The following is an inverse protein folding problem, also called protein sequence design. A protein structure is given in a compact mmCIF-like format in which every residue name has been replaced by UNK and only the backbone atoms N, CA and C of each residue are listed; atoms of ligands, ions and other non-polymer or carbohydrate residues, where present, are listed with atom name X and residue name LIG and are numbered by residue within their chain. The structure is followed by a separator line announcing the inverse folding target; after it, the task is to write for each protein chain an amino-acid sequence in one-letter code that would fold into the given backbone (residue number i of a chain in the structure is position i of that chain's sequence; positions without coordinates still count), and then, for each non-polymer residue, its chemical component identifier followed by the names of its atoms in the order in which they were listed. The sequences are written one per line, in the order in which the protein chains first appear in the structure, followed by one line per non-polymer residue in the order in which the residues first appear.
data_IF_022389331462
#
_entry.id   IF_022389331462
#
_cell.length_a   1.000
_cell.length_b   1.000
_cell.length_c   1.000
_cell.angle_alpha   90.00
_cell.angle_beta   90.00
_cell.angle_gamma   90.00
#
_symmetry.space_group_name_H-M   'P 1'
#
loop_
_entity.id
_entity.type
_entity.pdbx_description
1 polymer ?
#
# COMPACT_ATOMS: atom_id res chain seq x y z
N UNK A 1 -11.59 -21.85 8.63
CA UNK A 1 -11.75 -21.13 7.34
C UNK A 1 -12.84 -20.62 6.53
N UNK A 2 -13.68 -20.97 6.46
CA UNK A 2 -15.04 -20.69 5.73
C UNK A 2 -16.07 -19.30 6.51
N UNK A 3 -16.28 -19.42 8.03
CA UNK A 3 -16.56 -18.80 8.99
C UNK A 3 -15.64 -16.91 8.80
N UNK A 4 -14.39 -16.82 8.77
CA UNK A 4 -13.55 -16.40 8.59
C UNK A 4 -13.60 -15.17 7.44
N UNK A 5 -13.63 -16.35 6.68
CA UNK A 5 -13.94 -15.26 4.70
C UNK A 5 -15.00 -15.06 5.03
N UNK A 6 -16.47 -15.67 5.53
CA UNK A 6 -17.45 -14.64 5.75
C UNK A 6 -17.17 -13.42 6.25
N UNK A 7 -16.89 -13.30 7.99
CA UNK A 7 -16.29 -12.36 8.23
C UNK A 7 -15.81 -11.15 7.52
N UNK A 8 -14.58 -11.60 7.16
CA UNK A 8 -13.93 -10.83 6.09
C UNK A 8 -14.56 -10.22 4.80
N UNK A 9 -15.63 -10.96 4.67
CA UNK A 9 -16.03 -10.12 3.36
C UNK A 9 -17.28 -9.52 3.90
N UNK A 10 -18.49 -9.46 4.52
CA UNK A 10 -19.36 -9.29 5.12
C UNK A 10 -19.30 -7.39 5.66
N UNK A 11 -17.85 -7.33 6.47
CA UNK A 11 -17.76 -6.83 7.57
C UNK A 11 -16.64 -5.59 6.39
N UNK A 12 -16.29 -5.70 4.76
CA UNK A 12 -15.81 -5.14 3.55
C UNK A 12 -13.96 -4.92 4.20
N UNK A 13 -13.61 -6.04 4.40
CA UNK A 13 -11.92 -5.99 5.13
C UNK A 13 -11.34 -6.13 3.95
N UNK A 14 -10.55 -5.07 3.48
CA UNK A 14 -10.00 -4.97 2.71
C UNK A 14 -8.20 -5.10 3.29
N UNK A 15 -7.30 -4.69 2.35
CA UNK A 15 -5.47 -5.30 2.89
C UNK A 15 -5.25 -3.67 2.54
N UNK A 16 -5.09 -3.08 4.00
CA UNK A 16 -5.26 -1.72 4.08
C UNK A 16 -3.55 -1.12 4.01
N UNK A 17 -2.74 -2.11 3.28
CA UNK A 17 -1.65 -1.82 2.87
C UNK A 17 -1.31 -1.12 2.06
N UNK A 18 -2.27 -0.22 1.33
CA UNK A 18 -2.53 0.32 0.01
C UNK A 18 -2.92 -0.30 -1.56
N UNK A 19 -2.31 -1.32 -1.41
CA UNK A 19 -2.91 -2.21 -2.73
C UNK A 19 -4.54 -2.69 -2.59
N UNK A 20 -5.20 -2.59 -1.76
CA UNK A 20 -6.38 -2.98 -2.15
C UNK A 20 -7.04 -3.88 -2.23
N UNK A 21 -6.13 -5.17 -1.65
CA UNK A 21 -6.66 -6.77 -2.47
C UNK A 21 -7.76 -6.61 -1.10
N UNK A 22 -9.11 -7.93 -1.28
CA UNK A 22 -9.56 -8.15 -0.54
C UNK A 22 -9.60 -9.28 0.28
N UNK A 23 -9.04 -8.69 1.70
CA UNK A 23 -8.51 -9.27 2.73
C UNK A 23 -9.14 -11.43 2.88
N UNK A 24 -10.41 -11.31 2.54
CA UNK A 24 -10.90 -12.96 2.52
C UNK A 24 -10.09 -14.10 1.41
N UNK A 25 -9.94 -13.24 0.55
CA UNK A 25 -9.06 -14.13 -0.37
C UNK A 25 -7.92 -14.79 -0.56
N UNK A 26 -7.23 -13.93 0.25
CA UNK A 26 -5.76 -14.13 0.80
C UNK A 26 -6.18 -15.56 1.67
N UNK A 27 -6.61 -15.94 2.06
CA UNK A 27 -7.38 -17.34 2.74
C UNK A 27 -7.22 -18.46 1.65
N UNK A 28 -6.36 -19.60 2.22
CA UNK A 28 -6.16 -20.35 1.44
C UNK A 28 -5.18 -21.31 2.27
N UNK A 29 -5.42 -22.70 2.34
CA UNK A 29 -5.11 -23.90 2.21
C UNK A 29 -3.51 -24.25 1.78
N UNK A 30 -2.93 -24.63 2.87
CA UNK A 30 -1.60 -25.19 2.74
C UNK A 30 -0.99 -23.94 3.33
N UNK A 31 -0.98 -23.20 3.93
CA UNK A 31 -0.27 -21.99 4.89
C UNK A 31 0.59 -22.74 6.12
N UNK A 32 1.59 -22.72 6.15
CA UNK A 32 2.27 -23.19 7.97
C UNK A 32 2.79 -21.59 7.96
N UNK A 33 2.95 -20.57 7.79
CA UNK A 33 3.55 -18.63 8.69
C UNK A 33 2.60 -18.04 8.19
N UNK A 34 1.98 -17.06 8.99
CA UNK A 34 1.24 -16.42 9.17
C UNK A 34 2.31 -14.65 8.91
N UNK A 35 2.47 -14.04 8.24
CA UNK A 35 3.42 -12.83 8.25
C UNK A 35 2.53 -11.70 8.61
N UNK A 36 2.53 -10.76 9.61
CA UNK A 36 1.73 -9.71 9.71
C UNK A 36 2.90 -8.39 9.23
N UNK A 37 2.67 -7.78 7.93
CA UNK A 37 3.18 -6.33 8.31
C UNK A 37 3.07 -5.20 8.76
N UNK A 38 3.95 -4.44 9.58
CA UNK A 38 3.96 -3.55 10.09
C UNK A 38 5.51 -2.58 10.19
N UNK A 39 6.17 -2.94 8.79
CA UNK A 39 7.22 -2.61 8.48
C UNK A 39 6.82 -1.00 7.25
N UNK A 40 6.06 -0.16 8.12
CA UNK A 40 5.72 0.86 6.65
C UNK A 40 7.32 1.86 6.11
N UNK A 41 7.34 1.13 5.02
CA UNK A 41 8.35 1.58 4.11
C UNK A 41 8.54 2.50 3.50
N UNK A 42 7.22 3.28 3.18
CA UNK A 42 7.14 4.76 2.56
C UNK A 42 7.64 5.81 4.09
N UNK A 43 8.70 6.58 3.42
CA UNK A 43 9.06 7.68 4.35
C UNK A 43 7.72 8.62 4.98
N UNK A 44 7.59 9.09 6.20
CA UNK A 44 6.61 10.67 6.50
C UNK A 44 5.32 9.85 6.62
N UNK A 45 5.33 8.36 6.53
CA UNK A 45 4.05 7.59 6.99
C UNK A 45 3.99 7.06 8.58
N UNK A 46 3.73 7.24 9.61
CA UNK A 46 3.15 6.91 10.50
C UNK A 46 2.38 5.72 11.26
N UNK A 47 1.30 5.93 10.09
CA UNK A 47 -0.05 4.71 10.51
C UNK A 47 0.00 3.85 11.21
N UNK A 48 0.98 2.77 10.51
CA UNK A 48 1.03 0.98 11.60
C UNK A 48 1.84 1.49 12.71
N UNK A 49 3.23 2.44 12.67
CA UNK A 49 3.53 3.06 14.02
C UNK A 49 2.48 3.42 14.96
N UNK A 50 1.41 4.46 14.14
CA UNK A 50 0.81 4.53 15.71
C UNK A 50 -0.61 3.86 16.21
N UNK A 51 -0.47 2.23 15.27
CA UNK A 51 -1.72 1.71 15.48
C UNK A 51 -1.21 0.29 16.41
N UNK A 52 -0.09 0.00 16.12
CA UNK A 52 1.13 -1.14 17.06
C UNK A 52 1.14 -0.33 18.36
N UNK A 53 1.39 1.18 18.69
CA UNK A 53 1.58 2.06 19.86
C UNK A 53 0.36 1.85 20.74
N UNK A 54 -1.22 2.64 20.09
CA UNK A 54 -2.15 2.21 20.61
C UNK A 54 -3.63 1.52 20.79
N UNK A 55 -3.45 0.65 20.07
CA UNK A 55 -3.73 -0.23 19.50
C UNK A 55 -3.57 -1.60 19.18
N UNK A 56 -2.37 -2.13 19.65
CA UNK A 56 -1.68 -3.61 20.29
C UNK A 56 -2.85 -4.53 20.25
N UNK A 57 -3.21 -4.62 20.65
CA UNK A 57 -4.30 -5.37 22.06
C UNK A 57 -5.33 -6.17 20.85
N UNK A 58 -5.92 -5.04 19.99
CA UNK A 58 -7.01 -4.82 18.74
C UNK A 58 -6.02 -5.65 17.82
N UNK A 59 -5.11 -5.54 17.39
CA UNK A 59 -3.98 -5.95 16.10
C UNK A 59 -3.81 -7.50 16.80
N UNK A 60 -3.67 -7.92 17.50
CA UNK A 60 -3.17 -9.40 18.26
C UNK A 60 -4.42 -10.05 18.28
N UNK A 61 -5.93 -9.81 18.43
CA UNK A 61 -6.81 -10.19 18.52
C UNK A 61 -7.38 -10.54 17.27
N UNK A 62 -7.14 -9.63 16.16
CA UNK A 62 -7.22 -10.24 13.99
C UNK A 62 -6.03 -11.05 13.89
N UNK A 63 -5.16 -11.09 14.28
CA UNK A 63 -3.93 -11.80 14.46
C UNK A 63 -4.27 -13.73 14.91
N UNK A 64 -4.91 -13.42 16.10
CA UNK A 64 -5.51 -14.83 16.86
C UNK A 64 -6.47 -15.52 16.04
N UNK A 65 -7.38 -14.47 15.18
CA UNK A 65 -8.71 -15.12 14.80
C UNK A 65 -8.31 -15.98 13.36
N UNK A 66 -7.50 -15.24 12.56
CA UNK A 66 -6.73 -16.06 11.88
C UNK A 66 -5.74 -17.16 12.04
N UNK A 67 -5.29 -17.49 13.07
CA UNK A 67 -4.21 -18.25 13.87
C UNK A 67 -5.50 -19.73 13.70
N UNK A 68 -6.55 -19.57 14.73
CA UNK A 68 -7.54 -19.90 15.32
C UNK A 68 -8.51 -20.69 14.19
N UNK A 69 -9.02 -20.27 12.94
CA UNK A 69 -9.44 -20.43 11.99
C UNK A 69 -8.39 -21.36 10.86
N UNK A 70 -7.61 -21.00 10.65
CA UNK A 70 -6.64 -21.46 9.69
C UNK A 70 -5.84 -23.04 10.36
N UNK A 71 -5.31 -22.69 11.42
CA UNK A 71 -4.93 -23.90 12.04
C UNK A 71 -3.17 -23.42 11.97
N UNK A 72 -2.60 -22.37 10.91
CA UNK A 72 -1.44 -22.18 11.10
C UNK A 72 -0.93 -21.60 12.65
N UNK A 73 0.31 -22.73 12.52
CA UNK A 73 1.23 -22.99 14.01
C UNK A 73 1.55 -21.58 14.64
N UNK A 74 2.26 -20.55 13.58
CA UNK A 74 2.14 -19.00 14.34
C UNK A 74 2.57 -18.24 13.45
N UNK A 75 2.64 -16.98 13.67
CA UNK A 75 2.91 -15.62 13.11
C UNK A 75 3.77 -14.85 13.32
N UNK A 76 4.49 -13.59 12.45
CA UNK A 76 5.43 -12.87 12.42
C UNK A 76 5.29 -11.90 12.22
N UNK A 77 4.84 -10.68 13.76
CA UNK A 77 4.69 -9.15 13.43
C UNK A 77 5.82 -8.70 13.45
N UNK A 78 5.93 -8.32 11.71
CA UNK A 78 7.33 -8.26 10.98
C UNK A 78 7.09 -6.40 10.72
N UNK A 79 7.83 -5.81 11.49
CA UNK A 79 8.55 -4.33 12.04
C UNK A 79 9.94 -4.01 11.79
N UNK A 80 10.10 -2.68 11.38
CA UNK A 80 11.39 -2.17 11.59
C UNK A 80 11.86 -1.74 12.46
N UNK A 81 13.53 -2.18 12.69
CA UNK A 81 14.39 -1.65 13.54
C UNK A 81 14.01 -0.29 14.68
N UNK A 82 13.80 0.69 13.77
CA UNK A 82 13.82 2.10 14.20
C UNK A 82 12.13 1.86 14.84
N UNK A 83 11.43 1.02 14.46
CA UNK A 83 9.50 1.27 14.91
C UNK A 83 10.08 -0.25 16.07
N UNK A 84 10.67 -0.59 16.23
CA UNK A 84 10.89 -1.81 17.18
C UNK A 84 11.18 -1.46 18.61
N UNK A 85 12.33 -0.12 18.30
CA UNK A 85 13.04 0.56 19.56
C UNK A 85 11.99 1.34 20.28
N UNK A 86 11.11 2.24 19.36
CA UNK A 86 10.06 2.95 19.81
C UNK A 86 9.44 2.45 20.68
N UNK A 87 8.90 1.02 20.08
CA UNK A 87 7.43 0.56 20.96
C UNK A 87 8.42 -0.17 22.23
N UNK A 88 9.68 -0.43 22.16
CA UNK A 88 10.44 -1.23 23.09
C UNK A 88 10.11 -3.03 23.25
N UNK A 89 9.97 -3.45 21.92
CA UNK A 89 9.94 -4.39 21.61
C UNK A 89 11.31 -5.17 20.89
N UNK A 90 11.92 -6.28 21.28
CA UNK A 90 13.01 -7.35 20.51
C UNK A 90 12.68 -8.21 19.78
N UNK A 91 13.37 -8.57 18.61
CA UNK A 91 13.28 -9.71 17.48
C UNK A 91 12.65 -10.85 18.47
N UNK A 92 11.92 -11.61 18.12
CA UNK A 92 11.42 -12.54 19.01
C UNK A 92 10.87 -12.44 20.09
N UNK A 93 10.42 -11.43 20.40
CA UNK A 93 9.62 -11.06 21.73
C UNK A 93 7.79 -11.91 21.03
N UNK A 94 7.50 -12.90 22.16
CA UNK A 94 6.53 -13.56 22.34
C UNK A 94 5.40 -12.45 22.70
N UNK A 95 4.49 -12.05 21.55
CA UNK A 95 3.64 -10.67 21.72
C UNK A 95 2.62 -11.43 22.45
N UNK A 96 1.85 -12.67 21.92
CA UNK A 96 0.36 -13.62 22.43
C UNK A 96 0.95 -15.17 22.35
N UNK A 97 0.07 -15.54 22.08
CA UNK A 97 0.23 -17.26 22.35
C UNK A 97 0.15 -17.05 20.31
N UNK A 98 1.45 -17.89 20.17
CA UNK A 98 1.87 -18.35 18.96
C UNK A 98 2.37 -17.19 18.05
N UNK A 99 2.45 -15.70 18.63
CA UNK A 99 2.37 -14.51 17.34
C UNK A 99 3.92 -14.36 18.21
N UNK A 100 4.80 -14.19 17.21
CA UNK A 100 6.28 -13.32 17.58
C UNK A 100 6.26 -12.25 17.24
N UNK A 101 7.06 -11.25 17.69
CA UNK A 101 8.03 -10.44 16.60
C UNK A 101 9.00 -10.75 15.78
N UNK A 102 9.07 -10.21 14.94
CA UNK A 102 10.35 -10.10 13.74
C UNK A 102 10.66 -8.84 13.60
N UNK A 103 11.64 -8.55 13.73
CA UNK A 103 12.36 -7.54 13.83
C UNK A 103 13.59 -7.26 12.49
N UNK A 104 13.08 -6.19 11.22
CA UNK A 104 13.32 -6.32 10.23
C UNK A 104 14.18 -5.22 10.07
N UNK A 105 15.22 -5.00 8.89
CA UNK A 105 16.47 -4.06 9.43
C UNK A 105 15.61 -2.51 8.38
N UNK A 106 16.15 -1.16 9.19
CA UNK A 106 16.08 0.36 8.67
C UNK A 106 16.41 0.15 6.79
N UNK A 107 15.82 -0.36 5.66
CA UNK A 107 16.03 -0.24 4.40
C UNK A 107 14.64 -0.08 3.72
N UNK A 108 14.79 0.15 2.29
CA UNK A 108 13.81 0.16 1.60
C UNK A 108 13.79 -0.48 0.28
N UNK A 109 12.97 -1.27 0.12
CA UNK A 109 11.70 -1.41 0.25
C UNK A 109 11.37 -2.95 1.03
N UNK A 110 11.53 -2.60 1.92
CA UNK A 110 11.26 -3.82 3.04
C UNK A 110 10.04 -4.72 2.98
N UNK A 111 9.19 -3.58 3.04
CA UNK A 111 7.93 -3.75 3.19
C UNK A 111 6.89 -4.02 1.62
N UNK A 112 7.74 -4.29 0.54
CA UNK A 112 7.29 -5.12 -0.47
C UNK A 112 6.84 -6.60 0.08
N UNK A 113 5.89 -6.98 -0.23
CA UNK A 113 5.57 -8.76 0.49
C UNK A 113 6.19 -9.67 -0.01
N UNK A 114 7.42 -9.39 -1.30
CA UNK A 114 7.83 -10.47 -1.77
C UNK A 114 9.37 -10.28 -1.30
N UNK A 115 9.90 -9.10 -0.84
CA UNK A 115 11.24 -8.53 -0.12
C UNK A 115 10.88 -8.85 1.67
N UNK A 116 9.34 -8.62 2.11
CA UNK A 116 8.98 -8.69 3.55
C UNK A 116 9.09 -10.32 3.54
N UNK A 117 8.85 -11.49 3.13
CA UNK A 117 8.60 -12.47 2.99
C UNK A 117 9.89 -13.42 3.29
N UNK A 118 10.97 -13.16 2.21
CA UNK A 118 12.19 -13.71 1.97
C UNK A 118 13.45 -12.90 3.90
N UNK A 119 13.05 -11.43 3.87
CA UNK A 119 13.73 -11.00 5.11
C UNK A 119 12.85 -11.85 6.26
N UNK A 120 11.98 -11.78 6.46
CA UNK A 120 11.03 -12.30 7.54
C UNK A 120 11.26 -13.88 7.98
N UNK A 121 11.55 -14.97 6.45
CA UNK A 121 11.00 -16.35 6.64
C UNK A 121 12.47 -16.71 5.98
N UNK A 122 12.80 -16.29 5.29
CA UNK A 122 14.43 -16.76 4.23
C UNK A 122 13.41 -17.49 2.91
N UNK A 123 12.20 -17.23 2.41
CA UNK A 123 11.34 -17.80 2.02
C UNK A 123 11.21 -16.97 0.32
N UNK A 124 11.47 -17.87 -0.95
CA UNK A 124 11.18 -17.06 -2.16
C UNK A 124 9.84 -17.50 -2.20
N UNK A 125 9.33 -16.28 -2.77
CA UNK A 125 7.94 -16.46 -3.64
C UNK A 125 8.89 -16.38 -4.79
N UNK A 126 8.20 -17.65 -5.59
CA UNK A 126 8.50 -17.56 -7.38
C UNK A 126 8.09 -16.45 -8.15
N UNK A 127 8.76 -16.00 -9.30
CA UNK A 127 8.40 -14.51 -10.21
C UNK A 127 6.73 -15.21 -10.68
N UNK A 128 5.60 -13.98 -10.51
CA UNK A 128 4.28 -14.31 -10.86
C UNK A 128 3.32 -15.09 -9.99
N UNK A 129 4.25 -16.21 -9.35
CA UNK A 129 3.25 -16.47 -8.05
C UNK A 129 2.33 -16.60 -7.38
N UNK A 130 1.72 -16.23 -6.43
CA UNK A 130 1.17 -15.86 -5.05
C UNK A 130 2.27 -16.22 -4.24
N UNK A 131 2.19 -15.10 -2.59
CA UNK A 131 2.66 -16.32 -1.47
C UNK A 131 2.52 -17.43 -0.89
N UNK A 132 1.29 -18.01 -1.18
CA UNK A 132 0.70 -19.04 -0.59
C UNK A 132 1.47 -20.13 -1.57
N UNK A 133 2.25 -19.86 -2.57
CA UNK A 133 2.96 -20.98 -3.16
C UNK A 133 4.79 -20.91 -2.27
N UNK A 134 4.79 -20.27 -1.33
CA UNK A 134 5.98 -20.21 -0.46
C UNK A 134 5.27 -20.34 1.04
N UNK A 135 4.33 -21.30 1.10
CA UNK A 135 3.65 -21.40 2.50
C UNK A 135 3.23 -20.36 3.19
N UNK A 136 2.59 -19.14 2.65
CA UNK A 136 2.78 -17.87 3.61
C UNK A 136 1.24 -17.09 3.16
N UNK A 137 0.74 -16.71 4.11
CA UNK A 137 0.09 -15.40 4.26
C UNK A 137 0.65 -14.34 4.74
N UNK A 138 -0.38 -12.80 4.17
CA UNK A 138 0.80 -12.13 4.70
C UNK A 138 -0.38 -10.81 4.49
N UNK A 139 -0.58 -9.95 5.71
CA UNK A 139 -1.48 -9.29 6.22
C UNK A 139 -1.07 -8.18 6.96
N UNK A 140 -1.67 -6.94 6.52
CA UNK A 140 -0.91 -5.48 7.07
C UNK A 140 -1.84 -5.45 8.56
N UNK A 141 -0.81 -4.56 9.44
CA UNK A 141 -1.40 -4.27 10.81
C UNK A 141 -3.12 -3.56 10.68
N UNK A 142 -3.27 -2.67 9.87
CA UNK A 142 -4.67 -1.73 10.13
C UNK A 142 -5.67 -3.57 9.43
N UNK A 143 -5.41 -4.06 8.52
CA UNK A 143 -5.76 -5.64 8.30
C UNK A 143 -6.46 -6.24 9.37
N UNK A 144 -5.47 -6.51 10.45
CA UNK A 144 -5.65 -7.13 11.22
C UNK A 144 -6.24 -5.87 12.53
N UNK A 145 -6.02 -5.06 12.73
CA UNK A 145 -6.94 -4.28 13.70
C UNK A 145 -8.62 -4.45 12.87
N UNK A 146 -8.95 -4.13 11.99
CA UNK A 146 -9.96 -4.28 11.42
C UNK A 146 -10.53 -5.58 11.35
N UNK A 147 -9.99 -6.80 11.31
CA UNK A 147 -10.17 -8.00 11.77
C UNK A 147 -10.70 -8.09 13.49
N UNK A 148 -9.80 -7.84 14.10
CA UNK A 148 -10.16 -7.58 15.08
C UNK A 148 -11.43 -6.64 15.91
N UNK A 149 -11.52 -5.80 15.42
CA UNK A 149 -12.71 -4.36 15.30
C UNK A 149 -13.96 -5.05 15.01
N UNK A 150 -13.92 -6.20 13.49
CA UNK A 150 -15.01 -7.12 13.31
C UNK A 150 -15.66 -7.73 13.93
N UNK A 151 -14.63 -8.88 14.33
CA UNK A 151 -14.79 -9.79 15.63
C UNK A 151 -15.36 -9.84 16.55
N UNK A 152 -14.64 -8.69 17.75
CA UNK A 152 -14.74 -8.10 18.79
C UNK A 152 -16.22 -7.67 18.94
N UNK A 153 -16.39 -6.21 17.87
CA UNK A 153 -17.39 -5.63 17.82
C UNK A 153 -18.37 -5.17 17.03
N UNK A 154 -18.61 -6.81 16.27
CA UNK A 154 -19.50 -6.43 14.72
C UNK A 154 -18.88 -5.04 14.18
N UNK A 155 -18.00 -4.38 14.22
CA UNK A 155 -18.12 -3.56 13.35
C UNK A 155 -17.86 -3.64 12.04
N UNK A 156 -17.90 -2.61 10.94
CA UNK A 156 -17.92 -3.17 9.61
C UNK A 156 -16.63 -1.81 9.67
N UNK A 157 -15.82 -2.36 8.31
CA UNK A 157 -14.64 -1.00 8.37
C UNK A 157 -15.05 0.55 7.40
N UNK A 158 -15.58 1.29 8.28
CA UNK A 158 -16.34 2.13 8.38
C UNK A 158 -15.26 3.95 7.91
N UNK A 159 -14.13 3.46 9.11
CA UNK A 159 -13.36 4.47 9.32
C UNK A 159 -12.13 4.08 8.91
N UNK A 160 -10.91 5.46 8.69
CA UNK A 160 -9.35 4.86 8.03
C UNK A 160 -8.65 5.71 8.72
N UNK A 161 -7.26 4.94 9.17
CA UNK A 161 -6.14 5.64 9.66
C UNK A 161 -5.72 5.79 8.91
N UNK A 162 -4.74 7.35 8.99
CA UNK A 162 -4.30 7.94 7.91
C UNK A 162 -3.24 8.93 8.71
N UNK A 163 -2.16 8.93 8.08
CA UNK A 163 -0.91 10.07 8.05
C UNK A 163 -1.21 11.23 7.26
N UNK A 164 -1.58 12.55 8.49
CA UNK A 164 -1.42 13.76 7.27
C UNK A 164 0.09 14.30 7.89
N UNK A 165 0.89 14.70 6.48
CA UNK A 165 2.10 15.43 6.88
C UNK A 165 2.88 16.32 5.17
N UNK A 166 4.15 15.75 5.65
CA UNK A 166 5.54 16.26 4.77
C UNK A 166 5.04 18.02 4.92
N UNK A 167 5.29 18.99 4.04
CA UNK A 167 5.50 20.58 4.61
C UNK A 167 4.68 21.04 5.21
N UNK A 168 4.00 20.39 6.34
CA UNK A 168 2.42 20.83 7.16
C UNK A 168 3.24 21.36 8.49
N UNK A 169 2.60 22.44 9.12
CA UNK A 169 3.71 22.63 10.38
C UNK A 169 3.43 21.48 11.42
N UNK A 170 2.32 20.60 11.92
CA UNK A 170 2.05 19.62 12.76
C UNK A 170 1.72 18.32 11.61
N UNK A 171 2.44 17.84 11.47
CA UNK A 171 2.16 16.19 10.77
C UNK A 171 1.59 15.29 11.86
N UNK A 172 0.35 14.62 11.88
CA UNK A 172 -0.20 14.03 12.35
C UNK A 172 -0.93 12.52 12.62
N UNK A 173 -1.39 11.59 12.73
CA UNK A 173 -2.49 10.61 12.50
C UNK A 173 -3.53 10.91 13.04
N UNK A 174 -4.94 10.70 12.03
CA UNK A 174 -6.00 10.90 12.32
C UNK A 174 -6.66 9.47 12.19
N UNK A 175 -7.84 9.07 12.45
CA UNK A 175 -8.95 8.56 12.36
C UNK A 175 -10.18 8.95 11.45
N UNK A 176 -10.80 9.49 10.44
CA UNK A 176 -11.70 9.65 10.09
C UNK A 176 -12.65 8.50 8.88
N UNK A 177 -14.01 8.86 8.91
CA UNK A 177 -14.79 8.46 8.30
C UNK A 177 -14.58 7.88 6.82
N UNK A 178 -14.09 6.75 6.10
CA UNK A 178 -14.11 6.76 4.75
C UNK A 178 -15.41 7.61 3.66
N UNK A 179 -14.45 8.14 3.05
CA UNK A 179 -15.56 9.00 1.92
C UNK A 179 -15.10 10.60 2.58
N UNK A 180 -14.36 10.81 3.78
CA UNK A 180 -14.33 12.60 4.06
C UNK A 180 -13.37 12.58 2.60
N UNK A 181 -13.96 13.85 2.31
CA UNK A 181 -13.17 14.59 1.33
C UNK A 181 -11.90 15.24 1.71
N UNK A 182 -10.83 14.83 1.03
CA UNK A 182 -9.45 15.22 1.51
C UNK A 182 -9.35 17.05 1.70
N UNK A 183 -10.00 18.15 1.23
CA UNK A 183 -10.15 19.07 1.01
C UNK A 183 -10.78 19.69 2.48
N UNK A 184 -12.40 19.19 3.05
CA UNK A 184 -12.69 19.12 4.41
C UNK A 184 -11.77 18.47 5.55
N UNK A 185 -11.12 17.52 5.23
CA UNK A 185 -9.73 17.27 6.36
C UNK A 185 -9.30 18.35 6.26
N UNK A 186 -8.78 19.06 5.53
CA UNK A 186 -7.18 19.75 5.80
C UNK A 186 -8.02 21.11 6.15
N UNK A 187 -9.39 21.29 6.03
CA UNK A 187 -9.56 22.41 6.63
C UNK A 187 -10.15 22.49 7.97
N UNK A 188 -10.48 20.97 8.22
CA UNK A 188 -10.55 20.79 10.03
C UNK A 188 -9.26 20.51 10.35
N UNK A 189 -8.38 20.38 9.98
CA UNK A 189 -6.54 20.46 10.34
C UNK A 189 -6.23 21.86 10.24
N UNK A 190 -7.02 22.89 9.53
CA UNK A 190 -6.22 24.10 9.45
C UNK A 190 -4.85 24.20 8.32
N UNK A 191 -4.92 23.21 7.37
CA UNK A 191 -4.12 22.84 6.67
C UNK A 191 -4.01 23.86 5.37
N UNK A 192 -3.38 24.73 4.63
CA UNK A 192 -3.66 25.24 3.37
C UNK A 192 -2.56 24.82 2.46
N UNK A 193 -3.20 24.49 1.51
CA UNK A 193 -1.72 24.35 0.20
C UNK A 193 -1.39 25.20 -0.87
N UNK A 194 -0.51 25.73 -0.38
CA UNK A 194 0.19 26.81 -1.35
C UNK A 194 0.33 26.39 -2.81
N UNK A 195 0.33 27.97 -3.53
CA UNK A 195 1.00 27.26 -4.93
C UNK A 195 2.57 27.15 -4.94
N UNK A 196 3.09 25.94 -5.92
CA UNK A 196 4.31 25.45 -5.71
C UNK A 196 4.13 23.79 -4.77
N UNK A 197 2.78 23.92 -3.87
CA UNK A 197 3.00 21.95 -3.98
C UNK A 197 1.89 21.62 -4.74
N UNK A 198 2.28 20.10 -4.23
CA UNK A 198 1.80 19.23 -4.76
C UNK A 198 1.04 17.71 -3.42
N UNK A 199 -0.04 17.80 -3.80
CA UNK A 199 -0.90 17.10 -2.45
C UNK A 199 -0.51 15.06 -3.17
N UNK A 200 0.00 14.61 -1.99
CA UNK A 200 0.07 13.04 -2.50
C UNK A 200 -1.46 12.33 -1.86
N UNK A 201 -1.72 10.91 -2.33
CA UNK A 201 -2.75 10.16 -1.30
C UNK A 201 -1.06 9.06 -1.70
N UNK A 202 -1.06 8.84 -0.39
CA UNK A 202 0.17 7.32 0.37
C UNK A 202 1.72 8.61 0.67
N UNK A 203 2.87 7.47 0.35
CA UNK A 203 3.83 8.09 0.82
C UNK A 203 4.52 8.67 -0.60
N UNK A 204 5.77 9.21 -0.13
CA UNK A 204 6.45 10.10 -1.35
C UNK A 204 7.21 9.36 -2.64
N UNK A 205 7.46 7.63 -2.52
CA UNK A 205 7.59 6.84 -2.95
C UNK A 205 6.75 6.53 -3.92
N UNK A 206 5.41 5.77 -3.61
CA UNK A 206 4.89 4.88 -4.87
C UNK A 206 3.36 5.99 -4.41
N UNK A 207 2.74 6.87 -3.75
CA UNK A 207 1.76 7.71 -3.79
C UNK A 207 1.97 7.98 -4.88
N UNK A 208 0.35 8.68 -4.73
CA UNK A 208 -0.50 9.36 -6.28
C UNK A 208 -0.86 10.48 -6.23
N UNK A 209 -0.23 11.29 -6.87
CA UNK A 209 -1.23 12.94 -6.92
C UNK A 209 -2.01 13.04 -7.13
N UNK A 210 -3.02 13.62 -6.04
CA UNK A 210 -4.23 13.75 -6.21
C UNK A 210 -4.35 15.41 -6.31
N UNK A 211 -6.18 15.67 -6.30
CA UNK A 211 -6.58 16.95 -6.06
C UNK A 211 -7.49 17.02 -5.14
N UNK A 212 -7.29 17.70 -3.93
CA UNK A 212 -7.56 17.58 -2.28
C UNK A 212 -8.99 17.97 -2.77
N UNK A 213 -9.87 18.52 -3.90
CA UNK A 213 -11.17 18.98 -3.59
C UNK A 213 -11.97 18.27 -4.14
N UNK A 214 -11.49 17.49 -5.41
CA UNK A 214 -12.19 16.18 -6.08
C UNK A 214 -11.93 14.60 -5.37
N UNK A 215 -10.92 14.82 -4.64
CA UNK A 215 -10.53 13.54 -3.87
C UNK A 215 -10.96 12.88 -2.33
N UNK A 216 -11.77 11.75 -1.93
CA UNK A 216 -11.56 11.39 -0.98
C UNK A 216 -11.46 10.39 -0.27
N UNK A 217 -10.86 10.27 1.20
CA UNK A 217 -10.36 9.38 1.50
C UNK A 217 -10.94 7.98 1.57
N UNK A 218 -10.33 6.84 1.22
CA UNK A 218 -10.81 5.67 1.17
C UNK A 218 -10.12 4.00 1.89
N UNK A 219 -10.72 3.21 1.38
CA UNK A 219 -10.17 2.00 2.42
C UNK A 219 -8.95 1.96 2.47
N UNK A 220 -8.10 2.72 1.12
CA UNK A 220 -6.71 2.22 0.89
C UNK A 220 -6.09 3.37 1.09
N UNK A 221 -5.99 4.37 1.50
CA UNK A 221 -5.66 5.55 1.72
C UNK A 221 -4.87 5.50 2.90
N UNK A 222 -2.87 5.53 2.57
CA UNK A 222 -2.68 5.14 3.83
C UNK A 222 -2.08 6.82 4.54
N UNK A 223 -1.95 7.73 3.74
CA UNK A 223 -1.88 9.10 4.08
C UNK A 223 -1.90 9.97 3.13
N UNK A 224 -1.97 11.24 3.54
CA UNK A 224 -1.84 12.77 2.93
C UNK A 224 -0.98 13.04 2.79
N UNK A 225 0.20 13.15 1.77
CA UNK A 225 1.28 14.27 2.11
C UNK A 225 1.31 15.64 1.35
N UNK A 226 1.41 16.71 1.89
CA UNK A 226 1.68 18.06 1.04
C UNK A 226 3.12 17.85 0.92
N UNK A 227 4.02 18.10 0.04
CA UNK A 227 5.17 18.13 -0.86
C UNK A 227 5.56 19.09 -1.80
N UNK A 228 6.21 20.16 -2.04
CA UNK A 228 6.94 21.04 -2.93
C UNK A 228 7.01 20.50 -3.96
N UNK A 229 6.98 21.05 -4.73
CA UNK A 229 7.28 20.40 -6.34
C UNK A 229 8.55 20.72 -6.85
N UNK A 230 9.38 21.09 -6.29
CA UNK A 230 10.99 20.90 -6.40
C UNK A 230 11.23 19.42 -5.57
N UNK A 231 11.06 18.74 -4.95
CA UNK A 231 11.42 17.80 -4.49
C UNK A 231 11.14 16.51 -5.40
N UNK A 232 12.33 15.68 -5.47
CA UNK A 232 12.54 14.32 -6.62
C UNK A 232 11.49 13.41 -6.53
N UNK A 233 10.75 13.62 -5.37
CA UNK A 233 9.59 12.56 -4.78
C UNK A 233 8.53 13.32 -6.05
N UNK A 234 7.81 14.53 -6.00
CA UNK A 234 7.60 15.09 -7.01
C UNK A 234 7.37 14.77 -8.36
N UNK A 235 8.86 15.58 -8.42
CA UNK A 235 9.27 15.13 -9.84
C UNK A 235 9.72 13.86 -10.68
N UNK A 236 9.72 13.00 -9.96
CA UNK A 236 9.86 11.70 -10.64
C UNK A 236 7.95 10.89 -10.72
N UNK A 237 7.08 11.66 -10.46
CA UNK A 237 5.76 11.73 -10.59
C UNK A 237 5.30 12.48 -11.89
N UNK A 238 5.70 13.52 -12.00
CA UNK A 238 5.43 14.42 -13.24
C UNK A 238 6.20 13.92 -14.60
N UNK A 239 7.49 12.40 -14.21
CA UNK A 239 7.68 11.93 -15.67
C UNK A 239 6.61 10.95 -15.86
N UNK A 240 6.49 10.84 -17.37
CA UNK A 240 5.66 9.81 -18.15
C UNK A 240 6.60 9.21 -18.89
N UNK A 241 5.99 8.47 -19.46
CA UNK A 241 6.74 7.13 -20.94
C UNK A 241 7.88 7.84 -21.86
N UNK A 242 6.81 8.91 -22.50
CA UNK A 242 7.52 9.59 -23.70
C UNK A 242 8.80 10.40 -23.34
N UNK A 243 8.53 11.18 -21.97
CA UNK A 243 9.48 12.06 -21.71
C UNK A 243 10.63 11.34 -21.00
N UNK A 244 10.18 10.02 -20.55
CA UNK A 244 11.54 8.97 -20.13
C UNK A 244 12.48 8.65 -21.03
N UNK A 245 11.51 7.81 -22.29
CA UNK A 245 12.07 7.47 -23.65
C UNK A 245 12.95 8.43 -24.55
N UNK A 246 12.48 9.44 -24.70
CA UNK A 246 13.19 10.95 -25.16
C UNK A 246 14.43 11.49 -24.58
N UNK A 247 14.07 11.07 -23.41
CA UNK A 247 15.77 11.26 -22.75
C UNK A 247 16.81 10.46 -22.76
N UNK A 248 16.10 8.88 -22.67
CA UNK A 248 17.14 7.85 -22.94
C UNK A 248 17.52 7.77 -24.18
N UNK A 249 17.03 8.05 -25.20
CA UNK A 249 17.32 7.76 -26.28
C UNK A 249 18.72 9.10 -26.18
N UNK A 250 18.77 10.39 -25.62
CA UNK A 250 20.00 10.77 -25.77
C UNK A 250 20.94 11.11 -24.68
N UNK A 251 20.85 10.11 -23.32
CA UNK A 251 21.61 10.14 -22.26
C UNK A 251 21.76 8.81 -21.49
N UNK A 252 21.01 7.65 -21.89
CA UNK A 252 21.54 6.87 -21.27
C UNK A 252 22.87 5.75 -21.69
N UNK A 253 23.55 5.60 -20.85
CA UNK A 253 25.10 5.11 -21.21
C UNK A 253 24.84 3.91 -20.75
N UNK A 254 24.06 2.97 -20.82
CA UNK A 254 23.98 1.54 -20.88
C UNK A 254 24.30 1.09 -19.63
N UNK A 255 24.64 1.68 -18.10
CA UNK A 255 25.20 1.56 -17.26
C UNK A 255 24.69 0.08 -16.05
N UNK A 256 23.67 -0.30 -16.35
CA UNK A 256 23.14 -1.63 -15.71
C UNK A 256 22.48 -0.88 -14.92
N UNK A 257 22.70 -0.13 -13.98
CA UNK A 257 22.46 0.50 -12.11
C UNK A 257 20.80 0.26 -12.18
N UNK A 258 20.32 0.59 -12.92
CA UNK A 258 18.74 0.46 -12.77
C UNK A 258 18.44 -0.49 -12.20
N UNK A 259 18.96 -2.22 -12.96
CA UNK A 259 19.00 -3.46 -12.90
C UNK A 259 19.65 -3.83 -11.90
N UNK A 260 20.81 -3.59 -11.34
CA UNK A 260 21.69 -3.84 -10.39
C UNK A 260 21.23 -3.40 -8.91
N UNK A 261 20.37 -2.40 -9.13
CA UNK A 261 19.68 -1.94 -7.79
C UNK A 261 18.51 -2.01 -7.67
N UNK A 262 17.60 -3.02 -8.62
CA UNK A 262 15.81 -3.41 -8.44
C UNK A 262 15.98 -4.45 -7.81
N UNK A 263 15.38 -4.38 -6.43
CA UNK A 263 15.21 -5.34 -5.54
C UNK A 263 14.61 -6.33 -5.89
N UNK A 264 13.62 -6.40 -6.76
CA UNK A 264 12.81 -7.84 -7.20
C UNK A 264 14.03 -8.45 -8.57
N UNK A 265 14.91 -7.83 -8.65
CA UNK A 265 15.84 -8.63 -9.81
C UNK A 265 16.61 -9.19 -8.88
N UNK A 266 17.11 -8.68 -7.85
CA UNK A 266 18.11 -9.12 -6.66
C UNK A 266 17.72 -10.09 -5.74
N UNK A 267 16.12 -10.29 -6.07
CA UNK A 267 15.34 -11.46 -5.37
C UNK A 267 15.73 -12.85 -6.45
N UNK A 268 16.49 -12.54 -7.58
CA UNK A 268 16.39 -13.49 -8.75
C UNK A 268 14.94 -12.89 -9.61
N UNK A 269 14.19 -12.10 -9.60
CA UNK A 269 13.27 -12.09 -10.58
C UNK A 269 13.75 -11.71 -11.67
N UNK A 270 13.64 -11.94 -13.03
CA UNK A 270 14.09 -11.56 -14.30
C UNK A 270 13.04 -10.29 -14.97
N UNK A 271 13.25 -9.13 -14.18
CA UNK A 271 12.91 -7.64 -14.00
C UNK A 271 14.50 -7.19 -14.24
N UNK A 272 14.57 -6.80 -15.64
CA UNK A 272 15.76 -5.74 -16.07
C UNK A 272 15.24 -4.36 -16.36
N UNK A 273 15.24 -3.29 -15.47
CA UNK A 273 14.69 -2.44 -16.39
C UNK A 273 15.76 -1.52 -17.13
N UNK A 274 16.71 -2.31 -17.47
CA UNK A 274 17.19 -1.26 -18.35
C UNK A 274 17.36 -1.90 -20.02
N UNK A 275 16.99 -3.19 -19.97
CA UNK A 275 16.47 -4.18 -21.53
C UNK A 275 15.53 -3.32 -21.79
N UNK A 276 14.34 -3.30 -20.81
CA UNK A 276 12.94 -2.19 -21.18
C UNK A 276 13.24 -1.28 -21.51
N UNK A 277 13.97 -0.15 -20.99
CA UNK A 277 14.66 1.06 -21.29
C UNK A 277 14.86 1.29 -23.09
N UNK A 278 15.79 0.20 -23.10
CA UNK A 278 16.33 -0.07 -24.56
C UNK A 278 15.77 -0.62 -25.77
N UNK A 279 14.60 -1.54 -25.35
CA UNK A 279 13.11 -1.68 -26.40
C UNK A 279 12.53 -0.52 -26.30
N UNK A 280 12.07 0.14 -25.51
CA UNK A 280 11.40 1.51 -25.42
C UNK A 280 11.85 2.54 -26.75
N UNK A 281 13.31 2.66 -26.85
CA UNK A 281 13.86 3.45 -27.36
C UNK A 281 13.92 3.06 -28.70
N UNK A 282 13.59 1.96 -29.40
CA UNK A 282 13.74 0.75 -30.21
C UNK A 282 15.50 0.60 -30.55
N UNK A 283 16.42 0.38 -29.57
CA UNK A 283 17.69 -0.46 -29.93
C UNK A 283 17.66 -0.97 -28.80
N UNK A 284 17.04 -2.35 -28.77
CA UNK A 284 16.74 -3.77 -28.51
C UNK A 284 16.11 -4.18 -29.00
N UNK A 285 15.94 -5.83 -29.82
CA UNK A 285 15.25 -6.26 -29.88
C UNK A 285 13.74 -6.75 -29.04
N UNK A 286 12.79 -7.00 -29.48
CA UNK A 286 11.51 -7.39 -28.14
C UNK A 286 11.58 -8.39 -27.72
N UNK A 287 11.98 -8.85 -26.99
CA UNK A 287 11.92 -10.40 -25.62
C UNK A 287 10.73 -10.18 -25.57
N UNK A 288 9.43 -11.16 -25.84
CA UNK A 288 8.36 -11.38 -25.13
C UNK A 288 8.37 -11.35 -23.51
N UNK A 289 9.60 -12.11 -22.90
CA UNK A 289 9.48 -12.29 -21.71
C UNK A 289 10.11 -11.14 -20.89
N UNK A 290 10.81 -10.40 -21.52
CA UNK A 290 10.93 -9.45 -20.98
C UNK A 290 9.56 -8.50 -20.73
N UNK A 291 9.03 -8.09 -21.74
CA UNK A 291 8.00 -7.02 -21.66
C UNK A 291 7.28 -7.96 -20.56
N UNK A 292 7.04 -9.23 -20.41
CA UNK A 292 5.91 -9.90 -19.47
C UNK A 292 6.52 -9.60 -18.38
N UNK A 293 7.57 -9.52 -17.93
CA UNK A 293 8.19 -9.11 -16.59
C UNK A 293 8.11 -7.90 -16.09
N UNK A 294 7.60 -6.95 -16.68
CA UNK A 294 6.98 -5.34 -16.46
C UNK A 294 5.71 -6.06 -15.61
N UNK A 295 5.09 -6.84 -15.21
CA UNK A 295 4.47 -7.49 -14.26
C UNK A 295 4.93 -7.30 -12.81
N UNK A 296 6.35 -7.97 -13.07
CA UNK A 296 6.84 -8.39 -11.44
C UNK A 296 7.19 -6.66 -10.53
N UNK A 297 7.05 -5.93 -11.38
CA UNK A 297 7.92 -4.67 -10.69
C UNK A 297 6.90 -3.97 -9.53
N UNK A 298 7.68 -4.06 -8.76
CA UNK A 298 6.17 -3.44 -7.30
C UNK A 298 6.28 -1.41 -7.14
N UNK A 299 7.10 -1.05 -8.07
CA UNK A 299 6.75 0.04 -8.49
C UNK A 299 7.67 1.44 -7.32
N UNK A 300 8.93 0.53 -6.91
CA UNK A 300 9.54 1.41 -5.64
C UNK A 300 10.36 2.42 -5.90
N UNK A 301 10.27 2.72 -7.19
CA UNK A 301 11.01 3.92 -7.64
C UNK A 301 12.83 3.74 -7.77
N UNK A 302 13.02 3.14 -6.96
CA UNK A 302 14.99 3.12 -6.86
C UNK A 302 15.46 3.32 -8.27
N UNK A 303 14.82 2.80 -9.24
CA UNK A 303 15.99 2.44 -10.54
C UNK A 303 15.48 4.08 -11.50
N UNK A 304 14.90 4.81 -10.82
CA UNK A 304 14.59 6.40 -11.67
C UNK A 304 15.53 7.46 -10.52
N UNK A 305 14.76 7.09 -9.34
CA UNK A 305 15.12 8.18 -8.16
C UNK A 305 16.83 8.07 -7.80
N UNK A 306 17.37 6.95 -7.41
CA UNK A 306 18.57 6.46 -6.93
C UNK A 306 19.33 5.73 -8.00
N UNK A 307 19.20 4.96 -8.95
CA UNK A 307 20.06 3.85 -9.72
C UNK A 307 20.36 5.16 -10.89
N UNK A 308 19.45 5.40 -11.65
CA UNK A 308 19.89 6.31 -12.87
C UNK A 308 20.10 7.57 -12.72
N UNK A 309 21.60 8.10 -12.66
CA UNK A 309 22.37 8.99 -13.26
C UNK A 309 22.12 10.26 -14.15
N UNK A 310 21.66 9.71 -15.11
CA UNK A 310 21.00 10.23 -15.93
C UNK A 310 19.26 10.98 -16.12
N UNK A 311 18.91 10.64 -14.98
CA UNK A 311 17.78 11.21 -14.71
C UNK A 311 16.40 11.03 -15.45
N UNK A 312 16.68 9.72 -15.95
CA UNK A 312 15.68 8.89 -17.08
C UNK A 312 14.94 8.02 -15.41
N UNK A 313 13.40 7.80 -16.06
CA UNK A 313 12.78 7.29 -15.44
C UNK A 313 12.42 5.65 -15.91
N UNK A 314 13.18 4.76 -15.74
CA UNK A 314 12.79 3.20 -16.30
C UNK A 314 11.33 3.07 -15.73
N UNK A 315 10.76 3.21 -14.21
CA UNK A 315 9.90 2.77 -13.60
C UNK A 315 8.47 3.73 -14.35
N UNK A 316 8.64 4.95 -15.60
CA UNK A 316 7.65 5.39 -16.12
C UNK A 316 7.32 4.87 -17.25
N UNK A 317 8.43 3.68 -17.88
CA UNK A 317 8.35 2.97 -19.56
C UNK A 317 7.86 1.34 -18.67
N UNK A 318 7.88 0.90 -17.64
CA UNK A 318 7.88 -0.04 -16.83
C UNK A 318 6.20 -0.02 -16.43
N UNK A 319 6.10 1.22 -16.12
CA UNK A 319 4.47 1.84 -15.83
C UNK A 319 3.90 1.53 -16.41
N UNK A 320 4.09 1.88 -17.91
CA UNK A 320 3.56 2.34 -19.34
C UNK A 320 2.86 0.08 -19.93
N UNK A 321 4.21 -0.58 -19.59
CA UNK A 321 4.10 -2.12 -20.22
C UNK A 321 2.98 -2.35 -19.20
N UNK A 322 3.51 -2.54 -18.04
CA UNK A 322 2.34 -3.40 -17.14
C UNK A 322 1.07 -2.72 -17.21
N UNK A 323 0.75 -1.79 -17.86
CA UNK A 323 -0.72 -0.94 -18.01
C UNK A 323 -1.49 -1.48 -19.52
N UNK A 324 -0.46 -1.94 -20.35
CA UNK A 324 -0.61 -2.53 -21.68
C UNK A 324 -1.20 -3.89 -21.50
N UNK A 325 -0.34 -4.67 -21.06
CA UNK A 325 -0.38 -5.92 -20.14
C UNK A 325 -1.17 -6.22 -19.32
N UNK A 326 -1.51 -5.30 -18.88
CA UNK A 326 -3.35 -5.73 -17.99
C UNK A 326 -4.51 -5.02 -18.69
N UNK A 327 -4.17 -4.16 -19.89
CA UNK A 327 -5.37 -4.63 -20.66
C UNK A 327 -6.09 -5.18 -21.66
N UNK A 328 -4.77 -6.38 -21.60
CA UNK A 328 -4.67 -7.44 -22.54
C UNK A 328 -4.63 -8.92 -21.78
N UNK A 329 -5.13 -8.52 -20.14
CA UNK A 329 -4.82 -9.45 -19.30
C UNK A 329 -3.30 -10.46 -19.35
N UNK A 330 -2.51 -10.16 -19.57
CA UNK A 330 -0.92 -10.80 -19.81
C UNK A 330 -0.45 -10.18 -18.47
N UNK A 331 0.43 -11.55 -17.90
CA UNK A 331 0.63 -11.21 -16.73
C UNK A 331 2.21 -12.44 -16.77
N UNK A 332 3.25 -12.32 -16.34
CA UNK A 332 4.41 -13.23 -16.05
C UNK A 332 3.98 -14.52 -15.33
N UNK A 333 3.81 -15.89 -16.20
CA UNK A 333 3.98 -17.33 -15.78
C UNK A 333 4.79 -17.74 -16.47
N UNK A 334 5.68 -17.63 -16.24
CA UNK A 334 6.93 -18.75 -17.04
C UNK A 334 7.60 -19.40 -15.26
N UNK A 335 7.91 -21.00 -15.46
CA UNK A 335 8.42 -21.82 -14.52
C UNK A 335 9.95 -21.48 -15.20
N UNK A 336 10.65 -21.65 -13.60
CA UNK A 336 12.12 -21.74 -14.51
C UNK A 336 12.85 -21.35 -12.57
N UNK A 337 14.20 -22.14 -12.76
CA UNK A 337 15.14 -21.78 -11.62
C UNK A 337 15.36 -20.11 -10.99
N UNK A 338 14.84 -19.94 -9.93
CA UNK A 338 15.16 -18.44 -9.02
C UNK A 338 15.81 -18.62 -7.95
N UNK A 339 16.94 -18.09 -8.02
CA UNK A 339 17.85 -17.48 -6.84
C UNK A 339 18.12 -16.18 -6.63
N UNK A 340 18.27 -16.04 -5.21
CA UNK A 340 18.72 -14.30 -4.87
C UNK A 340 20.27 -14.32 -4.89
N UNK A 341 20.44 -13.38 -5.65
CA UNK A 341 21.73 -12.74 -6.18
C UNK A 341 22.44 -12.52 -5.29
N UNK A 342 24.14 -13.13 -4.95
CA UNK A 342 24.92 -12.63 -3.68
C UNK A 342 25.04 -11.26 -3.62
N UNK A 343 25.01 -10.31 -3.98
CA UNK A 343 25.24 -9.05 -4.12
C UNK A 343 24.01 -8.34 -3.44
N UNK A 344 22.83 -9.12 -3.10
CA UNK A 344 21.80 -8.25 -2.89
C UNK A 344 21.95 -7.65 -1.30
N UNK A 345 22.58 -8.15 -0.39
CA UNK A 345 22.89 -7.61 0.72
C UNK A 345 23.60 -6.52 1.30
N UNK A 346 24.66 -5.59 -0.24
CA UNK A 346 25.43 -4.64 -0.25
C UNK A 346 24.62 -4.08 -0.95
N UNK A 347 23.34 -4.73 -1.77
CA UNK A 347 22.85 -3.28 -2.90
C UNK A 347 21.31 -2.97 -1.83
N UNK A 348 21.23 -3.31 -0.32
CA UNK A 348 20.25 -3.02 0.18
C UNK A 348 20.49 -1.41 0.62
N UNK A 349 19.22 -0.70 0.97
CA UNK A 349 19.23 1.08 0.69
C UNK A 349 18.66 1.38 2.01
N UNK A 350 19.39 1.88 3.09
CA UNK A 350 19.00 2.45 4.37
C UNK A 350 18.22 3.54 3.99
N UNK A 351 16.95 3.20 4.45
CA UNK A 351 15.57 4.52 4.39
C UNK A 351 15.97 5.49 4.82
N UNK A 352 17.32 5.87 5.63
CA UNK A 352 17.40 7.61 5.81
C UNK A 352 18.48 8.24 4.40
N UNK A 353 19.02 7.24 4.07
CA UNK A 353 19.11 7.46 2.54
C UNK A 353 18.36 7.92 1.52
N UNK A 354 17.19 6.50 1.47
CA UNK A 354 16.40 6.72 0.68
C UNK A 354 15.19 8.21 0.56
N UNK A 355 15.21 8.84 1.89
CA UNK A 355 14.49 10.09 2.48
C UNK A 355 15.62 11.07 1.36
N UNK A 356 17.09 10.27 2.29
CA UNK A 356 17.53 12.31 1.22
C UNK A 356 17.43 12.18 -0.07
N UNK A 357 17.20 11.03 -0.64
CA UNK A 357 17.28 10.82 -2.24
C UNK A 357 16.19 11.66 -2.60
N UNK A 358 14.56 11.27 -1.81
CA UNK A 358 13.45 11.83 -2.41
C UNK A 358 13.69 13.54 -1.96
N UNK A 359 14.43 14.25 -1.66
CA UNK A 359 14.39 15.71 -1.05
C UNK A 359 13.41 15.89 0.54
N UNK A 360 12.94 14.66 1.06
CA UNK A 360 12.32 14.64 1.80
C UNK A 360 12.71 14.55 3.33
N UNK A 361 13.76 14.37 3.82
CA UNK A 361 14.58 14.35 5.06
C UNK A 361 13.98 15.44 6.03
N UNK A 362 13.78 16.46 5.25
CA UNK A 362 13.75 17.69 6.74
C UNK A 362 12.17 18.10 7.12
N UNK A 363 11.37 17.44 6.35
CA UNK A 363 9.87 16.90 6.48
C UNK A 363 9.33 15.36 7.82
N UNK A 364 10.34 15.00 7.70
CA UNK A 364 10.51 13.31 8.68
C UNK A 364 10.42 13.90 10.27
N UNK A 365 8.99 14.13 10.42
CA UNK A 365 8.53 14.04 11.81
C UNK A 365 7.39 13.30 12.44
N UNK A 366 8.17 12.41 13.29
CA UNK A 366 6.78 11.68 14.15
C UNK A 366 5.75 12.15 14.32
N UNK A 367 4.70 11.74 13.61
CA UNK A 367 3.40 11.96 13.75
C UNK A 367 2.90 11.37 14.73
N UNK A 368 1.68 12.09 15.99
CA UNK A 368 1.25 11.35 16.84
C UNK A 368 -0.35 11.28 16.57
N UNK A 369 -1.16 10.12 17.15
CA UNK A 369 -2.57 10.51 16.68
C UNK A 369 -3.17 11.40 18.05
N UNK A 370 -4.15 12.23 17.20
CA UNK A 370 -4.81 13.44 17.75
C UNK A 370 -5.74 13.06 17.57
N UNK A 371 -7.04 11.46 17.69
CA UNK A 371 -7.96 11.27 17.76
C UNK A 371 -8.75 10.78 16.39
N UNK A 372 -10.20 10.56 16.89
CA UNK A 372 -11.17 10.62 15.49
C UNK A 372 -11.79 11.71 15.29
N UNK A 373 -11.71 12.19 13.99
CA UNK A 373 -12.27 13.68 13.37
C UNK A 373 -13.26 12.71 12.65
N UNK A 374 -14.71 13.12 13.12
CA UNK A 374 -15.99 12.96 12.84
C UNK A 374 -16.97 13.56 12.18
N UNK A 375 -16.83 14.79 12.38
CA UNK A 375 -17.82 16.20 11.95
C UNK A 375 -17.51 16.44 10.76
N UNK A 376 -17.66 16.13 9.37
CA UNK A 376 -18.01 16.22 8.30
C UNK A 376 -19.22 15.71 8.12
N UNK A 377 -20.16 17.07 7.27
CA UNK A 377 -21.03 17.28 6.89
C UNK A 377 -21.29 16.42 5.82
N UNK A 378 -20.14 15.89 4.36
CA UNK A 378 -20.33 15.16 3.82
C UNK A 378 -19.61 13.69 3.65
N UNK A 379 -19.71 12.61 3.41
CA UNK A 379 -18.80 11.63 2.33
C UNK A 379 -19.12 11.65 1.27
N UNK A 380 -17.99 10.75 0.43
CA UNK A 380 -18.53 10.17 -0.33
C UNK A 380 -17.55 9.11 -0.94
N UNK A 381 -17.96 7.68 -0.64
CA UNK A 381 -17.90 6.50 -0.64
C UNK A 381 -17.93 5.89 -2.43
N UNK A 382 -16.25 5.28 -2.84
CA UNK A 382 -16.22 5.33 -3.90
C UNK A 382 -16.65 3.88 -4.45
N UNK A 383 -17.24 3.37 -5.06
CA UNK A 383 -17.82 1.73 -5.12
C UNK A 383 -16.38 1.10 -5.83
N UNK A 384 -15.26 1.78 -6.21
CA UNK A 384 -14.36 0.62 -7.34
C UNK A 384 -12.73 1.22 -6.93
N UNK A 385 -12.80 1.23 -5.29
CA UNK A 385 -11.57 1.49 -4.35
C UNK A 385 -10.71 0.28 -4.30
N UNK A 386 -11.22 -1.23 -4.31
CA UNK A 386 -10.39 -2.55 -4.14
C UNK A 386 -10.58 -3.15 -5.33
N UNK A 387 -9.32 -3.96 -5.45
CA UNK A 387 -8.72 -4.55 -6.17
C UNK A 387 -10.27 -5.56 -6.62
N UNK A 388 -10.60 -5.70 -8.12
CA UNK A 388 -11.50 -6.26 -8.63
C UNK A 388 -12.62 -5.63 -9.20
N UNK A 389 -14.35 -6.36 -8.93
CA UNK A 389 -15.51 -5.47 -9.63
C UNK A 389 -15.95 -4.74 -8.67
N UNK A 390 -16.22 -3.31 -8.93
CA UNK A 390 -17.12 -2.44 -7.90
C UNK A 390 -18.54 -2.79 -7.35
N UNK A 391 -18.54 -2.36 -5.97
CA UNK A 391 -19.57 -2.56 -5.45
C UNK A 391 -20.75 -2.17 -5.79
N UNK A 392 -22.00 -2.83 -6.02
CA UNK A 392 -23.13 -2.54 -6.57
C UNK A 392 -24.44 -1.71 -5.00
N UNK A 393 -24.26 -0.92 -5.42
CA UNK A 393 -25.76 0.38 -4.64
C UNK A 393 -26.38 -0.53 -4.18
N UNK A 394 -26.93 -0.58 -3.06
CA UNK A 394 -28.45 -1.39 -2.33
C UNK A 394 -29.35 -0.49 -1.63
N UNK A 395 -28.57 0.68 -2.19
CA UNK A 395 -30.05 1.93 -1.61
C UNK A 395 -30.29 3.16 -2.56
N UNK A 396 -30.98 3.93 -2.57
CA UNK A 396 -31.58 4.87 -3.55
C UNK A 396 -31.36 6.14 -2.92
N UNK A 397 -31.42 7.30 -4.11
CA UNK A 397 -31.62 8.88 -3.55
C UNK A 397 -32.90 8.92 -2.83
N UNK A 398 -32.68 9.99 -1.49
CA UNK A 398 -33.03 9.80 -0.83
C UNK A 398 -33.42 9.28 0.59
N UNK A 399 -32.97 7.76 0.75
CA UNK A 399 -32.56 6.98 1.71
C UNK A 399 -32.01 7.65 2.52
N UNK A 400 -32.06 7.22 4.28
CA UNK A 400 -31.23 7.54 5.23
C UNK A 400 -30.57 5.86 5.47
N UNK A 401 -29.40 6.85 5.96
CA UNK A 401 -28.63 5.30 6.52
C UNK A 401 -28.32 5.27 7.87
N UNK A 402 -28.14 4.42 8.69
CA UNK A 402 -27.10 4.66 9.85
C UNK A 402 -25.71 4.33 9.45
N UNK A 403 -24.54 5.04 10.51
CA UNK A 403 -23.50 4.45 10.42
C UNK A 403 -22.92 2.65 10.34
N UNK A 404 -22.80 2.34 9.69
CA UNK A 404 -22.26 1.14 10.00
C UNK A 404 -23.42 -0.07 8.64
N UNK A 405 -24.44 0.46 8.43
CA UNK A 405 -25.20 0.29 7.64
C UNK A 405 -25.16 -0.43 5.84
N UNK A 406 -25.29 -1.57 5.45
CA UNK A 406 -24.99 -1.52 4.02
C UNK A 406 -25.35 -1.00 3.07
N UNK A 407 -24.59 -0.50 2.28
CA UNK A 407 -24.87 0.80 1.37
C UNK A 407 -24.53 0.26 -0.05
N UNK A 408 -23.95 -0.81 -0.23
CA UNK A 408 -23.45 -1.35 -1.15
C UNK A 408 -23.28 -2.58 -1.04
N UNK A 409 -23.80 -3.81 -1.87
CA UNK A 409 -22.89 -5.79 -2.02
C UNK A 409 -22.19 -5.34 -2.06
N UNK A 410 -21.07 -6.68 -2.34
CA UNK A 410 -20.09 -6.97 -2.84
C UNK A 410 -20.96 -7.58 -4.37
N UNK A 411 -20.14 -8.09 -5.69
CA UNK A 411 -20.17 -8.12 -7.09
C UNK A 411 -20.17 -9.48 -7.29
N UNK A 412 -20.34 -10.51 -7.79
CA UNK A 412 -20.09 -11.71 -8.64
C UNK A 412 -18.58 -11.41 -8.56
N UNK A 413 -17.98 -12.55 -8.04
CA UNK A 413 -16.46 -12.73 -8.06
C UNK A 413 -15.39 -12.11 -7.32
N UNK A 414 -14.59 -11.42 -7.90
CA UNK A 414 -13.76 -10.68 -6.45
C UNK A 414 -14.07 -9.33 -6.23
N UNK A 415 -14.96 -8.88 -5.16
CA UNK A 415 -15.75 -7.61 -4.65
C UNK A 415 -15.39 -7.60 -3.23
N UNK A 416 -15.82 -6.71 -2.80
CA UNK A 416 -16.28 -6.37 -1.10
C UNK A 416 -17.77 -5.52 -1.15
N UNK A 417 -18.24 -5.39 -0.23
CA UNK A 417 -19.53 -4.55 0.20
C UNK A 417 -18.61 -3.15 0.94
N UNK A 418 -19.82 -2.33 0.96
CA UNK A 418 -19.46 -1.16 1.31
C UNK A 418 -20.37 -0.38 2.38
N UNK A 419 -19.99 0.13 3.27
CA UNK A 419 -20.96 0.54 4.70
C UNK A 419 -20.87 1.90 4.93
N UNK A 420 -21.97 2.45 4.82
CA UNK A 420 -22.21 3.71 5.31
C UNK A 420 -21.05 4.09 6.51
N UNK A 421 -20.27 5.13 6.34
CA UNK A 421 -19.51 5.80 7.12
C UNK A 421 -19.61 6.88 8.35
N UNK A 422 -20.73 7.17 7.95
CA UNK A 422 -21.46 8.17 8.77
C UNK A 422 -22.90 7.87 8.24
N UNK A 423 -23.89 8.36 9.67
CA UNK A 423 -25.13 8.49 9.64
C UNK A 423 -25.71 9.73 8.83
N UNK A 424 -27.04 9.76 7.39
CA UNK A 424 -27.38 10.62 6.97
C UNK A 424 -28.03 10.14 6.01
N UNK A 425 -28.55 11.08 4.64
CA UNK A 425 -29.45 10.80 3.57
C UNK A 425 -28.12 11.09 2.39
N UNK A 426 -28.58 9.47 1.52
CA UNK A 426 -28.25 9.33 0.53
C UNK A 426 -28.36 10.00 -0.60
N UNK A 427 -27.11 10.04 -1.91
CA UNK A 427 -27.41 10.61 -2.82
C UNK A 427 -26.19 9.86 -4.03
N UNK A 428 -27.05 9.20 -4.78
CA UNK A 428 -26.02 8.38 -5.90
C UNK A 428 -25.07 9.38 -6.48
N UNK A 429 -24.11 9.01 -7.01
CA UNK A 429 -22.80 9.99 -7.68
C UNK A 429 -22.86 8.71 -9.10
N UNK A 430 -21.79 9.51 -10.14
CA UNK A 430 -21.03 8.48 -10.61
C UNK A 430 -19.92 7.67 -10.04
N UNK A 431 -20.65 6.59 -9.75
CA UNK A 431 -19.23 5.55 -9.30
C UNK A 431 -19.15 5.59 -7.73
N UNK A 432 -19.98 6.43 -6.74
CA UNK A 432 -19.63 6.67 -5.57
C UNK A 432 -21.33 6.68 -5.28
N UNK A 433 -21.55 6.51 -3.31
CA UNK A 433 -22.09 6.67 -2.85
C UNK A 433 -21.68 8.47 -2.11
N UNK A 434 -22.95 9.29 -1.98
CA UNK A 434 -22.61 10.21 -1.19
C UNK A 434 -23.69 10.22 0.50
N UNK A 435 -23.10 10.04 1.30
CA UNK A 435 -23.97 10.45 2.47
C UNK A 435 -23.64 12.22 3.22
N UNK A 436 -25.27 12.47 2.78
CA UNK A 436 -25.42 14.31 3.86
C UNK A 436 -25.52 14.02 5.06
N UNK A 437 -24.41 14.27 5.84
CA UNK A 437 -25.16 14.22 7.32
C UNK A 437 -26.63 14.90 7.17
N UNK A 438 -27.39 14.43 8.60
CA UNK A 438 -28.13 15.03 8.95
C UNK A 438 -27.69 16.11 10.16
N UNK A 439 -27.79 16.91 10.55
CA UNK A 439 -27.38 17.89 11.84
C UNK A 439 -28.68 17.44 12.66
#
# INVERSE_FOLDING_TARGET
MKELRNIMREFGIVGAGGAGFPSYAKLAEGADLLLVNGSECEPLLYTDYVILKDEMPMVLSGISEVLSHTGIPSSLLCIKAHTAKRLGIADGDKLADKIFARVLPDVYPIGDEVSLIYEAAGRLVEPGKLPITAGVIVYNVETMYNLGMAVRFSQPVTKKWLTVGGAIKNPVVVKVPIGTRVADLFSALGIKVEEGYTVLDGGPSMGKVINPAAYSVTKTTKGILVLPDDTQAIISKKTNEKMAVARAETACCQCTRCTDMCPRNMLGYPLEPHKMVRTAMGAAEVMPIMVLSATLCCGCGICESLACSQGISPRAVIANYKGLLAKNKLRFNLDGEYSVRDEREYRMIPSKKWMSVLGVTKFDTVADFIGELNEFSRVEIPLSRHIGIPSIPVVSDGDFVGEGELIAMAADGLSLPQHASVSGTVTLGNGKIIINRVR
#
